data_IF_660654944105
#
_entry.id   IF_660654944105
#
_cell.length_a   1.000
_cell.length_b   1.000
_cell.length_c   1.000
_cell.angle_alpha   90.00
_cell.angle_beta   90.00
_cell.angle_gamma   90.00
#
_symmetry.space_group_name_H-M   'P 1'
#
loop_
_entity.id
_entity.type
_entity.pdbx_description
1 polymer ?
#
# COMPACT_ATOMS: atom_id res chain seq x y z
N UNK A 1 12.87 -0.08 7.68
CA UNK A 1 12.41 1.17 8.50
C UNK A 1 10.87 1.34 8.69
N UNK A 2 10.71 0.59 9.60
CA UNK A 2 9.24 -0.24 10.73
C UNK A 2 8.60 0.59 11.36
N UNK A 3 8.38 1.36 10.82
CA UNK A 3 6.75 2.31 11.87
C UNK A 3 5.82 1.37 12.25
N UNK A 4 6.17 0.44 12.94
CA UNK A 4 5.40 -0.62 13.80
C UNK A 4 4.86 0.91 15.04
N UNK A 5 3.17 1.12 14.73
CA UNK A 5 2.57 1.99 15.27
C UNK A 5 2.43 1.14 16.50
N UNK A 6 2.31 0.94 17.97
CA UNK A 6 2.06 -0.09 18.74
C UNK A 6 0.53 -0.24 18.45
N UNK A 7 -0.96 -0.91 18.14
CA UNK A 7 -1.94 -1.15 18.11
C UNK A 7 -2.31 -1.16 19.89
N UNK A 8 -1.67 -1.29 20.35
CA UNK A 8 -1.90 -1.61 22.14
C UNK A 8 -1.87 0.02 22.53
N UNK A 9 -1.45 1.02 22.19
CA UNK A 9 -0.79 2.58 22.87
C UNK A 9 -2.25 3.12 22.58
N UNK A 10 -2.78 3.15 21.53
CA UNK A 10 -3.91 3.83 21.09
C UNK A 10 -5.41 3.52 21.83
N UNK A 11 -5.47 2.23 21.98
CA UNK A 11 -6.91 1.49 22.45
C UNK A 11 -6.71 2.05 24.13
N UNK A 12 -5.30 1.46 24.91
CA UNK A 12 -5.22 2.21 26.29
C UNK A 12 -5.91 3.38 26.27
N UNK A 13 -5.01 4.39 25.38
CA UNK A 13 -5.81 5.80 25.53
C UNK A 13 -6.93 6.59 25.74
N UNK A 14 -7.89 5.70 24.50
CA UNK A 14 -8.92 6.04 24.07
C UNK A 14 -9.75 5.35 25.36
N UNK A 15 -9.59 4.36 25.99
CA UNK A 15 -10.06 4.11 27.61
C UNK A 15 -10.02 4.71 28.57
N UNK A 16 -8.63 5.34 28.94
CA UNK A 16 -7.90 6.24 29.72
C UNK A 16 -9.11 7.63 29.76
N UNK A 17 -9.26 7.86 28.22
CA UNK A 17 -9.87 9.60 27.72
C UNK A 17 -11.36 9.19 28.13
N UNK A 18 -12.41 7.55 27.87
CA UNK A 18 -13.35 7.20 27.82
C UNK A 18 -13.89 7.45 29.26
N UNK A 19 -12.88 7.01 30.76
CA UNK A 19 -13.13 7.03 31.82
C UNK A 19 -12.86 8.31 32.07
N UNK A 20 -12.24 9.24 31.87
CA UNK A 20 -12.01 10.66 32.52
C UNK A 20 -13.02 11.79 32.33
N UNK A 21 -13.83 11.26 30.69
CA UNK A 21 -14.83 12.23 30.00
C UNK A 21 -15.70 11.68 31.91
N UNK A 22 -16.20 10.41 31.69
CA UNK A 22 -17.60 9.91 33.02
C UNK A 22 -16.94 10.52 34.10
N UNK A 23 -15.85 10.89 34.81
CA UNK A 23 -15.37 11.17 35.63
C UNK A 23 -16.47 12.90 35.95
N UNK A 24 -15.55 13.29 34.90
CA UNK A 24 -15.70 14.95 34.47
C UNK A 24 -17.21 15.03 34.44
N UNK A 25 -17.70 14.40 33.82
CA UNK A 25 -19.43 14.18 33.70
C UNK A 25 -20.38 14.28 35.23
N UNK A 26 -19.58 13.45 35.94
CA UNK A 26 -20.07 13.06 37.28
C UNK A 26 -19.99 13.99 37.74
N UNK A 27 -19.07 14.81 37.94
CA UNK A 27 -18.82 16.23 38.73
C UNK A 27 -19.70 16.92 38.50
N UNK A 28 -19.74 17.07 37.15
CA UNK A 28 -20.87 17.89 36.52
C UNK A 28 -22.23 17.91 37.04
N UNK A 29 -22.93 16.61 37.42
CA UNK A 29 -23.80 15.92 37.71
C UNK A 29 -23.98 16.70 38.84
N UNK A 30 -22.94 16.19 39.80
CA UNK A 30 -23.11 16.56 41.34
C UNK A 30 -22.65 18.10 41.67
N UNK A 31 -22.63 18.57 40.71
CA UNK A 31 -22.24 20.10 40.79
C UNK A 31 -23.71 20.80 40.12
N UNK A 32 -24.57 20.10 39.88
CA UNK A 32 -26.08 20.82 39.44
C UNK A 32 -27.17 20.57 40.42
N UNK A 33 -26.97 19.07 40.68
CA UNK A 33 -27.17 18.84 42.24
C UNK A 33 -27.36 19.75 43.54
N UNK A 34 -26.10 20.22 43.42
CA UNK A 34 -25.97 20.75 44.52
C UNK A 34 -26.60 22.53 44.36
N UNK A 35 -26.28 22.99 43.23
CA UNK A 35 -26.84 24.35 42.48
C UNK A 35 -28.56 24.40 42.75
N UNK A 36 -29.06 22.93 42.52
CA UNK A 36 -30.61 22.38 42.44
C UNK A 36 -31.04 22.97 44.30
N UNK A 37 -29.72 21.79 44.86
CA UNK A 37 -30.36 22.09 46.39
C UNK A 37 -30.21 22.89 47.44
N UNK A 38 -29.47 24.08 46.75
CA UNK A 38 -29.10 25.21 47.26
C UNK A 38 -30.11 26.21 47.14
N UNK A 39 -30.42 26.09 45.69
CA UNK A 39 -32.31 27.03 46.04
C UNK A 39 -33.23 26.75 46.30
N UNK A 40 -33.41 25.69 46.43
CA UNK A 40 -34.44 24.55 47.13
C UNK A 40 -34.28 24.76 48.77
N UNK A 41 -33.33 25.24 49.39
CA UNK A 41 -32.63 25.41 50.44
C UNK A 41 -33.02 23.61 51.40
N UNK A 42 -32.46 23.00 50.41
CA UNK A 42 -32.00 21.48 51.10
C UNK A 42 -30.77 21.44 51.26
N UNK A 43 -30.66 20.25 52.18
CA UNK A 43 -28.98 20.08 52.37
C UNK A 43 -28.37 20.17 51.07
N UNK A 44 -26.52 20.93 51.16
CA UNK A 44 -26.03 20.11 50.16
C UNK A 44 -25.23 19.25 50.22
N UNK A 45 -25.07 18.70 49.25
CA UNK A 45 -24.23 17.67 49.44
C UNK A 45 -22.89 17.62 50.05
N UNK A 46 -22.37 16.78 50.55
CA UNK A 46 -21.20 16.97 51.52
C UNK A 46 -19.97 16.97 50.60
N UNK A 47 -18.77 18.45 50.97
CA UNK A 47 -17.82 18.45 50.74
C UNK A 47 -18.11 19.95 50.00
N UNK A 48 -19.33 20.07 49.68
CA UNK A 48 -19.75 22.04 48.86
C UNK A 48 -20.43 22.90 49.69
N UNK A 49 -19.52 22.97 50.96
CA UNK A 49 -20.43 23.96 52.23
C UNK A 49 -20.66 25.34 51.66
N UNK A 50 -19.75 25.58 50.67
CA UNK A 50 -20.13 26.91 50.25
C UNK A 50 -20.16 27.54 48.85
N UNK A 51 -21.23 28.63 48.70
CA UNK A 51 -21.08 28.80 47.18
C UNK A 51 -19.66 29.17 46.71
N UNK A 52 -18.94 29.81 47.11
CA UNK A 52 -17.49 29.84 46.65
C UNK A 52 -17.04 28.72 46.62
N UNK A 53 -16.83 27.53 47.01
CA UNK A 53 -16.40 26.37 47.03
C UNK A 53 -17.15 25.38 45.44
N UNK A 54 -18.51 25.90 45.52
CA UNK A 54 -19.40 25.44 44.31
C UNK A 54 -18.69 26.49 43.11
N UNK A 55 -18.41 26.99 42.80
CA UNK A 55 -17.75 28.36 41.88
C UNK A 55 -16.95 27.72 41.54
N UNK A 56 -15.74 27.49 41.98
CA UNK A 56 -14.04 27.14 42.44
C UNK A 56 -14.30 25.80 41.27
N UNK A 57 -14.69 24.71 42.00
CA UNK A 57 -15.11 23.77 41.38
C UNK A 57 -15.63 23.59 39.82
N UNK A 58 -16.92 24.37 39.86
CA UNK A 58 -17.23 24.41 38.61
C UNK A 58 -16.29 25.00 37.42
N UNK A 59 -16.00 25.80 38.30
CA UNK A 59 -14.38 26.65 37.19
C UNK A 59 -13.14 25.52 36.81
N UNK A 60 -12.98 24.51 37.75
CA UNK A 60 -11.76 23.38 37.72
C UNK A 60 -11.94 22.55 36.78
N UNK A 61 -13.69 21.77 37.12
CA UNK A 61 -13.74 20.87 36.06
C UNK A 61 -14.08 21.83 34.02
N UNK A 62 -14.68 23.19 34.08
CA UNK A 62 -14.43 23.49 33.01
C UNK A 62 -13.19 23.71 32.18
N UNK A 63 -12.41 24.06 32.99
CA UNK A 63 -10.72 24.15 32.65
C UNK A 63 -10.40 22.79 32.21
N UNK A 64 -10.79 21.55 32.80
CA UNK A 64 -10.07 20.33 32.51
C UNK A 64 -11.04 19.62 31.27
N UNK A 65 -12.29 20.11 31.47
CA UNK A 65 -13.08 19.86 29.94
C UNK A 65 -12.46 20.58 28.72
N UNK A 66 -11.81 22.04 28.64
CA UNK A 66 -11.47 22.65 27.60
C UNK A 66 -10.35 21.93 27.58
N UNK A 67 -9.15 21.49 27.89
CA UNK A 67 -7.72 21.08 27.92
C UNK A 67 -7.89 19.57 27.62
N UNK A 68 -8.92 18.72 27.90
CA UNK A 68 -9.41 16.84 27.55
C UNK A 68 -9.90 17.71 25.81
N UNK A 69 -10.85 18.29 25.74
CA UNK A 69 -11.57 19.06 24.32
C UNK A 69 -10.14 19.31 23.28
N UNK A 70 -9.27 19.80 23.97
CA UNK A 70 -7.93 20.15 22.88
C UNK A 70 -7.37 19.25 23.08
N UNK A 71 -6.83 18.60 23.85
CA UNK A 71 -6.32 17.47 23.56
C UNK A 71 -7.16 16.27 22.62
N UNK A 72 -8.56 15.98 22.69
CA UNK A 72 -8.98 14.93 21.57
C UNK A 72 -8.80 15.51 20.32
N UNK A 73 -9.15 17.06 20.13
CA UNK A 73 -9.05 17.44 18.90
C UNK A 73 -7.76 17.64 18.38
N UNK A 74 -6.47 17.66 18.86
CA UNK A 74 -5.35 17.33 18.63
C UNK A 74 -4.92 16.00 18.59
N UNK A 75 -5.42 14.85 19.21
CA UNK A 75 -5.07 13.28 18.93
C UNK A 75 -5.72 12.85 17.77
N UNK A 76 -7.27 13.54 17.04
CA UNK A 76 -8.08 13.87 15.92
C UNK A 76 -7.13 13.75 14.34
N UNK A 77 -6.52 15.12 15.03
CA UNK A 77 -6.27 15.68 13.77
C UNK A 77 -4.47 14.75 13.39
N UNK A 78 -4.08 14.33 14.18
CA UNK A 78 -2.92 13.45 14.28
C UNK A 78 -3.10 12.21 13.50
N UNK A 79 -4.47 11.64 14.17
CA UNK A 79 -4.68 10.40 13.42
C UNK A 79 -5.18 10.89 12.31
N UNK A 80 -5.77 11.29 12.27
CA UNK A 80 -6.41 11.56 10.61
C UNK A 80 -5.39 11.78 9.38
N UNK A 81 -4.17 12.88 9.98
CA UNK A 81 -2.74 12.83 9.28
C UNK A 81 -2.14 11.90 8.77
N UNK A 82 -1.84 10.86 9.82
CA UNK A 82 -1.09 9.22 9.76
C UNK A 82 -1.51 8.74 8.84
N UNK A 83 -3.31 8.40 9.01
CA UNK A 83 -4.41 7.79 8.02
C UNK A 83 -4.11 8.15 6.73
N UNK A 84 -4.08 9.67 6.56
CA UNK A 84 -4.17 10.31 5.23
C UNK A 84 -2.90 9.68 4.86
N UNK A 85 -1.69 9.64 4.98
CA UNK A 85 -0.22 9.73 4.73
C UNK A 85 -0.41 7.73 4.57
N UNK A 86 -0.59 7.00 5.28
CA UNK A 86 -1.14 5.53 4.91
C UNK A 86 -1.59 5.26 3.62
N UNK A 87 -2.62 6.11 3.35
CA UNK A 87 -3.51 5.94 2.18
C UNK A 87 -2.95 5.92 1.15
N UNK A 88 -2.57 7.03 1.14
CA UNK A 88 -1.21 7.77 0.49
C UNK A 88 -0.25 7.00 -0.44
N UNK A 89 0.22 6.01 0.89
CA UNK A 89 1.42 5.17 0.05
C UNK A 89 0.73 3.91 -0.30
N UNK A 90 -0.60 3.89 0.04
CA UNK A 90 -1.32 2.61 -0.30
C UNK A 90 -1.61 2.77 -1.94
N UNK A 91 -2.49 4.13 -2.16
CA UNK A 91 -2.57 4.31 -3.65
C UNK A 91 -1.69 4.21 -4.18
N UNK A 92 0.02 4.79 -3.80
CA UNK A 92 1.31 5.20 -4.51
C UNK A 92 1.30 3.59 -4.77
N UNK A 93 1.52 2.42 -4.16
CA UNK A 93 1.78 1.05 -4.55
C UNK A 93 1.31 0.37 -5.12
N UNK A 94 -0.26 0.86 -5.08
CA UNK A 94 -1.41 -0.14 -5.88
C UNK A 94 -1.14 0.64 -7.53
N UNK A 95 -0.53 2.18 -7.71
CA UNK A 95 -0.06 2.24 -8.84
C UNK A 95 0.66 1.84 -9.58
N UNK A 96 1.76 1.63 -8.61
CA UNK A 96 3.03 0.57 -9.26
C UNK A 96 3.06 -0.61 -10.00
N UNK A 97 2.08 -1.01 -9.12
CA UNK A 97 1.79 -2.70 -8.95
C UNK A 97 1.11 -2.44 -10.31
N UNK A 98 0.31 -1.73 -10.30
CA UNK A 98 -0.81 -1.49 -12.40
C UNK A 98 -0.15 -1.49 -13.07
N UNK A 99 0.93 -0.65 -12.91
CA UNK A 99 2.42 -0.19 -14.00
C UNK A 99 3.01 -1.26 -14.44
N UNK A 100 3.82 -2.24 -13.16
CA UNK A 100 4.44 -3.42 -13.61
C UNK A 100 3.23 -4.64 -14.02
N UNK A 101 2.20 -4.48 -13.67
CA UNK A 101 1.47 -5.84 -14.70
C UNK A 101 1.08 -5.03 -15.61
N UNK A 102 0.66 -4.22 -16.59
CA UNK A 102 0.73 -3.57 -17.40
C UNK A 102 2.20 -3.74 -18.35
N UNK A 103 3.26 -3.52 -17.76
CA UNK A 103 4.38 -4.07 -18.52
C UNK A 103 4.64 -5.34 -18.53
N UNK A 104 4.35 -5.91 -17.66
CA UNK A 104 4.83 -7.22 -17.74
C UNK A 104 3.66 -8.02 -19.19
N UNK A 105 2.21 -7.60 -19.41
CA UNK A 105 1.33 -8.09 -20.27
C UNK A 105 1.88 -7.54 -21.09
N UNK A 106 2.22 -6.34 -21.82
CA UNK A 106 2.85 -5.43 -23.19
C UNK A 106 4.25 -6.60 -23.24
N UNK A 107 5.54 -7.09 -22.65
CA UNK A 107 6.41 -8.06 -22.87
C UNK A 107 5.95 -9.45 -23.28
N UNK A 108 5.21 -9.69 -22.58
CA UNK A 108 4.69 -11.18 -22.60
C UNK A 108 3.43 -11.43 -24.30
N UNK A 109 3.10 -10.16 -24.57
CA UNK A 109 2.41 -9.96 -26.13
C UNK A 109 3.91 -9.81 -26.55
N UNK A 110 4.33 -8.89 -26.26
CA UNK A 110 5.58 -8.75 -27.58
C UNK A 110 6.87 -10.44 -27.95
N UNK A 111 6.66 -11.12 -27.07
CA UNK A 111 7.44 -12.32 -26.85
C UNK A 111 6.03 -12.94 -27.80
N UNK A 112 5.32 -13.09 -27.43
CA UNK A 112 4.30 -13.86 -28.65
C UNK A 112 4.22 -13.82 -29.72
N UNK A 113 4.51 -12.36 -29.84
CA UNK A 113 4.31 -11.72 -31.34
C UNK A 113 5.19 -11.99 -32.48
N UNK A 114 6.80 -11.79 -31.36
CA UNK A 114 8.38 -12.11 -32.05
C UNK A 114 8.19 -14.12 -32.69
N UNK A 115 7.75 -14.64 -31.40
CA UNK A 115 7.32 -16.54 -31.31
C UNK A 115 7.02 -17.03 -32.95
N UNK A 116 5.55 -15.94 -33.05
CA UNK A 116 4.86 -15.72 -34.03
C UNK A 116 5.24 -15.98 -35.68
N UNK A 117 6.41 -15.24 -35.38
CA UNK A 117 7.11 -14.50 -36.95
C UNK A 117 7.85 -15.80 -37.36
N UNK A 118 7.34 -16.29 -38.33
CA UNK A 118 7.55 -17.19 -38.74
C UNK A 118 8.44 -17.01 -40.01
N UNK A 119 10.19 -17.23 -40.19
CA UNK A 119 10.79 -16.31 -41.49
C UNK A 119 10.82 -17.44 -42.95
N UNK A 120 10.80 -17.04 -43.86
CA UNK A 120 10.65 -17.20 -44.54
C UNK A 120 11.69 -18.49 -45.14
N UNK A 121 12.42 -18.28 -44.64
CA UNK A 121 13.71 -19.20 -44.33
C UNK A 121 13.33 -20.77 -43.55
N UNK A 122 12.38 -20.88 -42.71
CA UNK A 122 11.80 -21.76 -42.18
C UNK A 122 10.82 -22.82 -42.97
N UNK A 123 10.73 -22.33 -43.88
CA UNK A 123 9.40 -23.06 -44.97
C UNK A 123 9.90 -23.41 -46.40
N UNK A 124 11.22 -23.35 -46.24
CA UNK A 124 11.81 -23.13 -47.65
C UNK A 124 12.77 -24.82 -47.98
N UNK A 125 12.05 -25.61 -48.90
CA UNK A 125 12.38 -26.61 -49.42
C UNK A 125 13.72 -26.22 -50.02
N UNK A 126 14.38 -27.50 -49.06
CA UNK A 126 16.13 -27.62 -48.72
C UNK A 126 16.21 -29.07 -49.29
N UNK A 127 17.62 -29.11 -49.81
CA UNK A 127 18.01 -30.48 -50.48
C UNK A 127 18.24 -31.04 -48.83
N UNK A 128 18.02 -32.18 -48.69
CA UNK A 128 18.30 -33.11 -47.74
C UNK A 128 19.78 -32.92 -46.86
N UNK A 129 19.91 -32.96 -45.89
CA UNK A 129 21.10 -32.71 -45.13
C UNK A 129 22.05 -33.93 -45.73
N UNK A 130 21.59 -35.46 -45.62
CA UNK A 130 22.58 -36.21 -46.59
C UNK A 130 22.97 -35.79 -47.49
N UNK A 131 22.08 -35.54 -48.67
CA UNK A 131 22.84 -35.25 -50.12
C UNK A 131 23.60 -33.67 -50.07
N UNK A 132 23.24 -32.86 -48.85
CA UNK A 132 24.38 -31.59 -49.01
C UNK A 132 25.46 -32.35 -48.79
N UNK A 133 25.52 -33.34 -47.49
CA UNK A 133 27.09 -34.04 -46.97
C UNK A 133 27.81 -34.47 -47.97
N UNK A 134 27.31 -34.95 -49.19
CA UNK A 134 27.74 -35.95 -50.05
C UNK A 134 28.25 -35.04 -51.58
N UNK A 135 27.18 -33.96 -51.70
CA UNK A 135 27.42 -33.40 -52.56
C UNK A 135 28.18 -31.95 -53.07
N UNK A 136 28.31 -31.45 -51.81
CA UNK A 136 28.54 -30.14 -51.58
C UNK A 136 30.09 -30.10 -51.69
N UNK A 137 30.75 -29.07 -52.25
CA UNK A 137 32.86 -28.83 -52.17
C UNK A 137 32.56 -28.76 -50.58
N UNK A 138 34.15 -28.96 -49.90
CA UNK A 138 34.50 -29.06 -48.90
C UNK A 138 34.12 -27.76 -48.60
N UNK A 139 34.83 -26.01 -49.60
CA UNK A 139 34.61 -25.19 -48.90
C UNK A 139 33.37 -24.57 -48.24
N UNK A 140 32.62 -25.51 -48.73
CA UNK A 140 30.62 -25.12 -48.18
C UNK A 140 30.80 -25.96 -46.76
N UNK A 141 31.17 -26.75 -46.52
CA UNK A 141 31.56 -28.00 -45.20
C UNK A 141 31.87 -27.40 -43.71
N UNK A 142 32.98 -26.29 -44.17
CA UNK A 142 34.37 -25.95 -43.42
C UNK A 142 33.59 -25.51 -42.01
N UNK A 143 32.35 -24.98 -41.67
CA UNK A 143 31.48 -24.04 -41.26
C UNK A 143 30.03 -24.66 -40.50
N UNK A 144 29.61 -26.00 -40.09
CA UNK A 144 28.81 -26.85 -40.26
C UNK A 144 28.44 -26.76 -38.75
N UNK A 145 29.30 -26.22 -37.79
CA UNK A 145 29.57 -26.84 -36.24
C UNK A 145 27.84 -26.96 -35.06
N UNK A 146 27.18 -26.10 -35.73
CA UNK A 146 25.76 -25.37 -35.13
C UNK A 146 24.66 -25.59 -36.41
N UNK A 147 23.44 -25.81 -36.14
CA UNK A 147 22.23 -25.97 -37.04
C UNK A 147 21.83 -24.53 -37.86
N UNK A 148 22.15 -23.85 -36.66
CA UNK A 148 22.34 -22.62 -37.77
C UNK A 148 23.06 -22.41 -39.03
N UNK A 149 24.49 -22.91 -38.53
CA UNK A 149 25.53 -22.38 -39.35
C UNK A 149 25.26 -23.49 -40.48
N UNK A 150 25.30 -24.69 -39.84
CA UNK A 150 24.92 -26.14 -41.41
C UNK A 150 23.16 -25.10 -42.11
N UNK A 151 22.68 -24.82 -41.62
CA UNK A 151 21.46 -24.07 -42.29
C UNK A 151 21.95 -23.13 -43.39
N UNK A 152 22.56 -22.68 -42.76
CA UNK A 152 23.25 -20.93 -44.19
C UNK A 152 24.31 -22.22 -45.40
N UNK A 153 24.82 -22.41 -44.61
CA UNK A 153 25.94 -23.27 -45.63
C UNK A 153 25.08 -24.34 -46.53
N UNK A 154 24.57 -24.97 -46.35
CA UNK A 154 22.97 -25.34 -47.16
C UNK A 154 22.31 -24.60 -47.98
N UNK A 155 22.15 -23.37 -47.95
CA UNK A 155 21.03 -22.18 -48.53
C UNK A 155 22.22 -21.80 -49.12
N UNK A 156 23.39 -21.20 -48.92
CA UNK A 156 24.20 -20.47 -49.81
C UNK A 156 24.75 -21.69 -50.69
N UNK A 157 25.04 -23.00 -50.84
CA UNK A 157 25.68 -23.94 -51.80
C UNK A 157 24.13 -24.09 -52.70
N UNK A 158 23.15 -23.76 -52.36
CA UNK A 158 21.81 -23.83 -53.38
C UNK A 158 21.84 -22.77 -53.98
N UNK A 159 22.04 -21.68 -53.62
CA UNK A 159 22.13 -20.26 -54.27
C UNK A 159 22.79 -20.79 -55.45
N UNK A 160 24.53 -21.53 -55.26
CA UNK A 160 25.18 -21.61 -56.30
C UNK A 160 25.06 -22.48 -56.85
N UNK A 161 24.15 -23.39 -56.83
CA UNK A 161 23.62 -24.26 -57.83
C UNK A 161 22.52 -23.79 -58.75
N UNK A 162 21.68 -22.95 -58.45
CA UNK A 162 20.64 -21.99 -59.17
C UNK A 162 20.89 -20.72 -59.76
N UNK A 163 21.98 -20.06 -59.36
CA UNK A 163 22.68 -19.08 -60.48
C UNK A 163 23.52 -19.87 -61.85
#
# INVERSE_FOLDING_TARGET
MDCEVPANTTSTNISAIASQIEALCDNVERIAAAIVNGTNNQPLPSGLDSPQDILHTVASTFVDLRVLNRQLHEDKATLNASVGDLKRKTDDLALELENKQREVLYIQKEIDTTQRQETIYQTIDLIPEQEFLETAPDDFKQDITTPHKLMLSRLRYEIKQRD
#
